data_IF_007861138349
#
_entry.id   IF_007861138349
#
_cell.length_a   1.000
_cell.length_b   1.000
_cell.length_c   1.000
_cell.angle_alpha   90.00
_cell.angle_beta   90.00
_cell.angle_gamma   90.00
#
_symmetry.space_group_name_H-M   'P 1'
#
loop_
_entity.id
_entity.type
_entity.pdbx_description
1 polymer ?
#
# COMPACT_ATOMS: atom_id res chain seq x y z
N UNK A 1 -5.02 18.03 -24.89
CA UNK A 1 -4.95 16.67 -25.72
C UNK A 1 -3.29 16.07 -25.46
N UNK A 2 -2.71 16.78 -24.39
CA UNK A 2 -0.91 15.80 -24.57
C UNK A 2 -1.00 14.88 -24.16
N UNK A 3 -2.07 14.19 -23.70
CA UNK A 3 -2.78 12.60 -23.14
C UNK A 3 -2.83 10.94 -24.09
N UNK A 4 -2.33 11.93 -25.11
CA UNK A 4 -2.91 10.82 -26.22
C UNK A 4 -1.21 9.67 -26.83
N UNK A 5 -0.39 9.33 -26.32
CA UNK A 5 0.69 8.70 -26.61
C UNK A 5 1.63 7.82 -25.35
N UNK A 6 0.22 7.26 -24.69
CA UNK A 6 0.40 6.54 -23.92
C UNK A 6 -0.52 5.05 -23.58
N UNK A 7 0.13 4.12 -24.34
CA UNK A 7 -0.95 2.82 -24.38
C UNK A 7 -1.76 2.34 -22.73
N UNK A 8 -1.70 3.41 -22.21
CA UNK A 8 -2.98 3.27 -20.58
C UNK A 8 -3.83 4.79 -20.44
N UNK A 9 -4.37 4.55 -21.76
CA UNK A 9 -5.30 6.23 -21.30
C UNK A 9 -6.29 5.86 -21.05
N UNK A 10 -6.28 5.32 -19.50
CA UNK A 10 -7.54 5.69 -18.45
C UNK A 10 -7.86 6.59 -18.23
N UNK A 11 -8.62 7.48 -18.80
CA UNK A 11 -9.39 8.75 -17.82
C UNK A 11 -9.53 8.58 -16.76
N UNK A 12 -8.78 8.88 -15.21
CA UNK A 12 -8.92 8.53 -14.43
C UNK A 12 -9.68 9.94 -13.54
N UNK A 13 -9.76 11.12 -14.53
CA UNK A 13 -10.30 12.14 -14.05
C UNK A 13 -11.86 11.88 -14.17
N UNK A 14 -12.45 11.56 -14.52
CA UNK A 14 -13.83 10.99 -15.37
C UNK A 14 -14.76 10.20 -13.58
N UNK A 15 -13.21 9.25 -13.05
CA UNK A 15 -14.32 8.56 -11.60
C UNK A 15 -14.46 9.10 -10.75
N UNK A 16 -15.50 8.09 -10.45
CA UNK A 16 -15.78 8.78 -8.71
C UNK A 16 -14.71 8.84 -7.97
N UNK A 17 -14.42 9.54 -6.74
CA UNK A 17 -13.38 9.38 -5.73
C UNK A 17 -13.29 8.32 -5.30
N UNK A 18 -14.06 7.31 -4.92
CA UNK A 18 -13.44 6.09 -4.51
C UNK A 18 -12.88 4.95 -5.19
N UNK A 19 -13.51 5.30 -6.84
CA UNK A 19 -13.36 4.58 -7.74
C UNK A 19 -11.65 5.14 -7.95
N UNK A 20 -11.13 6.30 -8.01
CA UNK A 20 -9.95 6.67 -8.48
C UNK A 20 -8.68 5.94 -7.06
N UNK A 21 -9.59 6.55 -5.72
CA UNK A 21 -8.82 6.07 -5.07
C UNK A 21 -8.31 4.74 -4.81
N UNK A 22 -8.92 4.00 -5.27
CA UNK A 22 -8.80 1.85 -5.49
C UNK A 22 -7.81 2.05 -7.02
N UNK A 23 -8.45 2.89 -8.02
CA UNK A 23 -7.41 3.17 -9.17
C UNK A 23 -5.97 3.15 -9.18
N UNK A 24 -5.74 4.08 -8.15
CA UNK A 24 -4.57 4.73 -7.97
C UNK A 24 -3.53 3.44 -7.40
N UNK A 25 -3.98 2.70 -6.25
CA UNK A 25 -3.45 1.89 -5.61
C UNK A 25 -2.91 0.33 -5.97
N UNK A 26 -4.41 -0.21 -6.79
CA UNK A 26 -4.39 -1.27 -7.35
C UNK A 26 -3.99 -1.65 -8.54
N UNK A 27 -4.29 -0.57 -9.28
CA UNK A 27 -3.54 -0.41 -10.76
C UNK A 27 -2.49 -0.45 -11.21
N UNK A 28 -2.23 -0.85 -12.38
CA UNK A 28 -2.53 -2.11 -13.15
C UNK A 28 -2.82 -3.36 -12.43
N UNK A 29 -3.73 -3.75 -12.47
CA UNK A 29 -3.97 -5.29 -12.26
C UNK A 29 -3.64 -6.34 -13.55
N UNK A 30 -3.17 -7.83 -13.24
CA UNK A 30 -3.42 -8.25 -14.00
C UNK A 30 -3.66 -8.76 -15.25
N UNK A 31 -4.87 -8.65 -15.60
CA UNK A 31 -6.05 -8.59 -16.49
C UNK A 31 -5.57 -7.22 -17.38
N UNK A 32 -5.55 -6.09 -16.75
CA UNK A 32 -5.12 -4.41 -17.64
C UNK A 32 -3.48 -4.62 -18.16
N UNK A 33 -2.55 -5.49 -17.16
CA UNK A 33 -1.20 -5.49 -17.31
C UNK A 33 -0.92 -5.67 -19.19
N UNK A 34 -0.95 -4.48 -19.99
CA UNK A 34 -0.01 -4.68 -21.29
C UNK A 34 1.50 -4.12 -20.69
N UNK A 35 2.40 -5.36 -20.83
CA UNK A 35 3.66 -5.34 -21.07
C UNK A 35 4.36 -5.43 -19.81
N UNK A 36 6.05 -6.01 -19.58
CA UNK A 36 6.58 -6.38 -19.13
C UNK A 36 6.58 -5.65 -17.51
N UNK A 37 6.50 -4.45 -17.75
CA UNK A 37 6.44 -3.33 -16.44
C UNK A 37 5.40 -3.51 -15.76
N UNK A 38 4.10 -3.18 -16.29
CA UNK A 38 2.50 -3.30 -15.94
C UNK A 38 2.93 -4.83 -15.27
N UNK A 39 3.12 -6.13 -15.56
CA UNK A 39 3.16 -6.73 -14.77
C UNK A 39 4.15 -6.99 -13.55
N UNK A 40 5.39 -6.25 -13.65
CA UNK A 40 5.85 -6.36 -12.07
C UNK A 40 5.29 -5.54 -11.67
N UNK A 41 4.35 -4.52 -12.06
CA UNK A 41 4.02 -3.79 -11.01
C UNK A 41 2.72 -4.09 -10.40
N UNK A 42 1.74 -5.17 -10.91
CA UNK A 42 0.76 -5.70 -10.42
C UNK A 42 1.09 -6.75 -9.36
N UNK A 43 2.67 -7.20 -9.87
CA UNK A 43 3.32 -8.62 -9.09
C UNK A 43 3.44 -7.82 -7.65
N UNK A 44 3.76 -6.78 -7.64
CA UNK A 44 4.43 -5.78 -6.04
C UNK A 44 3.15 -5.57 -5.66
N UNK A 45 1.76 -4.64 -6.48
CA UNK A 45 0.50 -4.26 -5.86
C UNK A 45 -0.04 -5.51 -5.09
N UNK A 46 0.06 -6.47 -5.53
CA UNK A 46 -0.45 -8.38 -4.75
C UNK A 46 0.52 -8.29 -3.90
N UNK A 47 1.78 -7.97 -3.63
CA UNK A 47 2.77 -8.18 -2.60
C UNK A 47 2.16 -7.35 -1.37
N UNK A 48 2.14 -6.14 -1.94
CA UNK A 48 1.67 -4.89 -1.35
C UNK A 48 0.30 -5.20 -0.28
N UNK A 49 -0.39 -5.73 -0.77
CA UNK A 49 -1.91 -5.68 -0.25
C UNK A 49 -1.63 -6.84 0.49
N UNK A 50 -1.06 -7.47 -0.21
CA UNK A 50 -1.02 -9.23 1.74
C UNK A 50 -0.82 -9.10 2.56
N UNK A 51 0.47 -8.17 2.65
CA UNK A 51 1.35 -7.75 3.31
C UNK A 51 0.07 -7.09 4.41
N UNK A 52 -0.66 -5.79 4.11
CA UNK A 52 -1.07 -4.96 4.59
C UNK A 52 -2.61 -5.83 4.98
N UNK A 53 -2.77 -6.52 4.23
CA UNK A 53 -3.88 -7.23 4.90
C UNK A 53 -3.82 -8.26 6.05
N UNK A 54 -2.65 -9.10 5.59
CA UNK A 54 -2.13 -9.61 6.59
C UNK A 54 -2.08 -9.01 8.44
N UNK A 55 -1.07 -7.87 8.52
CA UNK A 55 -1.27 -7.39 9.44
C UNK A 55 -2.44 -6.78 9.98
N UNK A 56 -3.14 -6.25 9.23
CA UNK A 56 -4.24 -5.85 9.04
C UNK A 56 -5.19 -6.64 10.08
N UNK A 57 -5.57 -8.26 9.69
CA UNK A 57 -6.17 -8.91 10.52
C UNK A 57 -5.51 -9.87 11.53
N UNK A 58 -3.77 -9.90 11.81
CA UNK A 58 -3.30 -10.10 13.09
C UNK A 58 -3.43 -8.76 13.87
N UNK A 59 -3.71 -7.30 13.64
CA UNK A 59 -4.51 -6.41 14.37
C UNK A 59 -5.61 -6.25 14.82
N UNK A 60 -6.34 -7.46 14.46
CA UNK A 60 -8.11 -7.70 14.71
C UNK A 60 -7.82 -8.72 15.78
N UNK A 61 -7.26 -9.72 15.57
CA UNK A 61 -6.70 -10.74 16.63
C UNK A 61 -6.14 -10.28 18.11
N UNK A 62 -6.64 -9.06 18.12
CA UNK A 62 -6.07 -8.23 19.02
C UNK A 62 -4.15 -8.19 19.81
N UNK A 63 -2.99 -8.32 18.80
CA UNK A 63 -1.88 -8.04 18.67
C UNK A 63 -1.89 -6.89 18.59
N UNK A 64 -1.01 -6.75 19.40
CA UNK A 64 -0.29 -5.24 19.46
C UNK A 64 0.59 -4.62 18.55
N UNK A 65 0.83 -3.39 18.12
CA UNK A 65 2.31 -3.34 17.44
C UNK A 65 3.15 -2.63 18.32
N UNK A 66 4.29 -2.77 17.78
CA UNK A 66 5.70 -3.01 18.45
C UNK A 66 5.86 -1.17 18.10
N UNK A 67 5.58 -0.80 17.57
CA UNK A 67 5.48 0.99 17.25
C UNK A 67 4.76 1.88 18.31
N UNK A 68 5.44 2.77 18.90
CA UNK A 68 4.59 3.43 20.14
C UNK A 68 3.03 4.24 19.07
N UNK A 69 2.15 4.13 20.02
CA UNK A 69 0.93 4.21 19.58
C UNK A 69 0.75 5.62 18.60
N UNK A 70 1.73 7.22 19.00
CA UNK A 70 1.88 7.79 18.55
C UNK A 70 2.58 7.61 17.43
N UNK A 71 3.37 6.94 17.06
CA UNK A 71 3.91 6.64 15.65
C UNK A 71 3.07 5.99 14.98
N UNK A 72 2.46 4.60 15.37
CA UNK A 72 1.41 4.31 14.36
C UNK A 72 0.44 5.08 14.11
N UNK A 73 -0.01 6.49 14.90
CA UNK A 73 -1.07 6.97 14.37
C UNK A 73 -0.56 7.89 13.30
N UNK A 74 0.85 8.65 13.34
CA UNK A 74 0.99 8.89 12.87
C UNK A 74 1.06 8.77 11.15
N UNK A 75 1.94 7.53 11.50
CA UNK A 75 1.83 6.52 10.51
C UNK A 75 0.91 6.63 8.76
N UNK A 76 -0.51 6.29 9.84
CA UNK A 76 -1.85 6.16 9.56
C UNK A 76 -2.22 7.39 8.62
N UNK A 77 -2.18 8.47 9.17
CA UNK A 77 -3.28 9.86 8.94
C UNK A 77 -1.64 9.95 7.75
N UNK A 78 -0.53 10.46 8.15
CA UNK A 78 0.22 10.64 7.10
C UNK A 78 0.48 9.64 5.85
N UNK A 79 -0.07 8.53 5.55
CA UNK A 79 0.04 7.49 4.52
C UNK A 79 -1.71 7.72 4.10
N UNK A 80 -2.89 7.70 4.67
CA UNK A 80 -4.13 8.11 4.44
C UNK A 80 -3.92 9.28 3.78
N UNK A 81 -3.60 10.69 3.92
CA UNK A 81 -3.87 11.98 3.45
C UNK A 81 -2.99 11.99 2.18
N UNK A 82 -1.48 11.51 2.07
CA UNK A 82 -0.74 10.92 1.07
C UNK A 82 -1.43 10.44 -0.16
N UNK A 83 -2.42 9.41 0.34
CA UNK A 83 -3.17 8.38 -0.72
C UNK A 83 -4.22 9.72 -1.11
N UNK A 84 -4.54 9.87 -0.34
CA UNK A 84 -5.95 10.82 -0.88
C UNK A 84 -5.47 12.15 -2.05
N UNK A 85 -4.88 12.71 -1.27
CA UNK A 85 -4.19 13.69 -1.97
C UNK A 85 -3.65 13.32 -3.35
N UNK A 86 -2.59 11.85 -3.47
CA UNK A 86 -1.86 12.02 -4.84
C UNK A 86 -2.81 11.45 -5.37
N UNK A 87 -4.13 10.68 -5.21
CA UNK A 87 -4.83 9.96 -5.77
C UNK A 87 -5.77 11.38 -6.89
N UNK A 88 -6.07 12.29 -6.44
CA UNK A 88 -7.05 13.70 -6.93
C UNK A 88 -6.12 14.39 -7.24
N UNK A 89 -4.86 14.13 -7.16
CA UNK A 89 -3.72 15.11 -8.42
C UNK A 89 -3.21 14.13 -9.36
N UNK A 90 -2.85 13.32 -9.64
CA UNK A 90 -2.31 12.75 -10.41
C UNK A 90 -3.46 11.78 -11.48
N UNK A 91 -2.75 12.35 -12.69
CA UNK A 91 -4.06 11.79 -13.81
C UNK A 91 -3.27 11.28 -14.27
N UNK A 92 -2.03 10.44 -14.25
CA UNK A 92 -1.41 9.45 -15.11
C UNK A 92 -1.14 8.31 -14.40
N UNK A 93 -1.53 7.31 -15.02
CA UNK A 93 -1.21 5.92 -14.25
C UNK A 93 -0.04 5.73 -13.91
N UNK A 94 1.06 5.99 -15.16
CA UNK A 94 2.76 5.78 -14.61
C UNK A 94 3.25 6.71 -13.55
N UNK A 95 2.96 8.08 -13.54
CA UNK A 95 3.17 8.84 -12.28
C UNK A 95 2.46 8.05 -11.09
N UNK A 96 1.48 7.66 -10.93
CA UNK A 96 0.58 7.19 -9.73
C UNK A 96 1.57 5.40 -9.36
N UNK A 97 1.86 4.72 -10.25
CA UNK A 97 2.48 3.45 -9.87
C UNK A 97 4.04 4.73 -8.64
N UNK A 98 4.93 5.70 -9.73
CA UNK A 98 6.01 5.79 -8.82
C UNK A 98 5.64 6.49 -7.41
N UNK A 99 4.75 7.46 -7.46
CA UNK A 99 4.10 8.16 -6.25
C UNK A 99 3.83 7.69 -4.84
N UNK A 100 3.49 6.21 -5.22
CA UNK A 100 3.03 5.30 -4.17
C UNK A 100 4.14 5.43 -3.06
N UNK A 101 5.36 5.38 -3.51
CA UNK A 101 6.31 4.82 -2.74
C UNK A 101 6.85 6.12 -1.72
N UNK A 102 6.09 7.30 -2.25
CA UNK A 102 6.19 8.23 -0.94
C UNK A 102 5.71 7.77 0.64
N UNK A 103 4.78 6.72 0.26
CA UNK A 103 3.62 5.93 1.55
C UNK A 103 3.89 5.09 1.76
N UNK A 104 3.69 3.88 1.09
CA UNK A 104 3.96 2.26 0.92
C UNK A 104 5.30 2.28 1.89
N UNK A 105 6.57 3.08 2.07
CA UNK A 105 7.54 2.06 2.87
C UNK A 105 6.90 2.36 4.54
N UNK A 106 6.15 3.64 4.66
CA UNK A 106 5.94 3.74 6.17
C UNK A 106 4.74 2.75 6.23
N UNK A 107 4.08 1.98 5.76
CA UNK A 107 2.44 1.11 5.34
C UNK A 107 3.18 0.04 5.80
N UNK A 108 4.12 -0.71 5.29
CA UNK A 108 4.51 -1.46 5.32
C UNK A 108 6.13 -1.85 6.58
N UNK A 109 6.43 -0.61 7.00
CA UNK A 109 7.01 -0.75 8.66
C UNK A 109 6.44 -0.93 9.48
N UNK A 110 4.46 -0.11 9.64
CA UNK A 110 3.83 -0.51 10.15
C UNK A 110 3.45 -2.23 10.55
N UNK A 111 3.18 -2.31 9.36
CA UNK A 111 2.57 -3.59 9.00
C UNK A 111 3.60 -5.23 9.57
N UNK A 112 5.54 -4.64 9.29
CA UNK A 112 6.95 -4.97 9.93
C UNK A 112 6.44 -5.20 11.42
N UNK A 113 5.66 -4.32 12.15
CA UNK A 113 5.66 -4.04 13.73
C UNK A 113 4.32 -5.45 14.43
N UNK A 114 4.08 -5.80 13.31
CA UNK A 114 2.81 -6.69 13.99
C UNK A 114 3.29 -8.32 13.57
N UNK A 115 4.63 -8.08 12.63
CA UNK A 115 4.78 -9.99 12.39
C UNK A 115 6.05 -10.58 13.47
N UNK A 116 6.70 -9.49 14.01
CA UNK A 116 8.31 -10.00 14.97
C UNK A 116 7.13 -10.96 16.50
N UNK A 117 6.96 -12.07 16.26
CA UNK A 117 6.36 -13.40 17.26
C UNK A 117 8.40 -13.31 18.34
N UNK A 118 9.40 -12.94 17.91
CA UNK A 118 10.42 -13.82 18.71
C UNK A 118 10.33 -13.22 20.46
N UNK A 119 9.65 -12.32 21.15
CA UNK A 119 9.36 -12.12 22.20
C UNK A 119 8.74 -13.19 23.13
N UNK A 120 8.25 -14.36 22.94
CA UNK A 120 7.58 -15.39 23.37
C UNK A 120 8.93 -16.74 23.62
N UNK A 121 9.22 -16.86 22.94
CA UNK A 121 10.32 -17.79 22.86
C UNK A 121 11.76 -17.77 23.91
N UNK A 122 12.04 -16.47 23.90
CA UNK A 122 13.51 -16.16 24.75
C UNK A 122 12.71 -16.17 26.46
N UNK A 123 11.68 -15.85 26.68
CA UNK A 123 11.07 -15.71 27.82
C UNK A 123 11.16 -17.11 28.45
N UNK A 124 10.94 -18.20 27.28
CA UNK A 124 10.65 -19.87 27.97
C UNK A 124 11.83 -20.63 28.13
N UNK A 125 13.11 -20.09 27.46
CA UNK A 125 14.13 -20.74 27.61
C UNK A 125 15.30 -20.28 28.96
N UNK A 126 14.25 -19.18 29.42
CA UNK A 126 15.42 -18.59 30.86
C UNK A 126 14.39 -19.20 31.82
N UNK A 127 13.61 -20.30 31.97
CA UNK A 127 12.69 -20.66 33.18
C UNK A 127 13.06 -21.79 33.05
N UNK A 128 14.00 -22.76 32.63
CA UNK A 128 13.92 -23.79 32.65
C UNK A 128 15.40 -24.60 33.44
#
# INVERSE_FOLDING_TARGET
DLNSGGNSSIDIGSMSVPTRLMTYVFRPFFWDAKGFQAIFASVENLIILLIISTAFFIRLSGQKSKLAPITTYFILIFSLLSWILLANTTGNLGIAVRQKWMFVPFLLLMASSYFDKRSKLSKGVMRG
#
